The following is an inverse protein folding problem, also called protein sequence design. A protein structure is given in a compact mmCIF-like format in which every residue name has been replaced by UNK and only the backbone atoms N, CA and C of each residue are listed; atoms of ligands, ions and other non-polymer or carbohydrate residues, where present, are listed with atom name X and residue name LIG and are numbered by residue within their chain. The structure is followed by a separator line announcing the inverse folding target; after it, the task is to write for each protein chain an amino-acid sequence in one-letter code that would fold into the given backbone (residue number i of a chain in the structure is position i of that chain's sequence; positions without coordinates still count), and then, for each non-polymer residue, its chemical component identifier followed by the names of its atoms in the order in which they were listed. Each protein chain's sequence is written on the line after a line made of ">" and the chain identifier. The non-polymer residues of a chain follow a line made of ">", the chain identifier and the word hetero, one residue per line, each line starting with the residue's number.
data_IF_087247838853
#
_entry.id   IF_087247838853
#
_cell.length_a   1.000
_cell.length_b   1.000
_cell.length_c   1.000
_cell.angle_alpha   90.00
_cell.angle_beta   90.00
_cell.angle_gamma   90.00
#
_symmetry.space_group_name_H-M   'P 1'
#
loop_
_entity.id
_entity.type
_entity.pdbx_description
1 polymer ?
#
# COMPACT_ATOMS: atom_id res chain seq x y z
N UNK A 1 -1.55 -10.01 1.33
CA UNK A 1 -0.65 -9.31 1.03
C UNK A 1 0.31 -9.65 -0.58
N UNK A 2 1.03 -8.57 -0.90
CA UNK A 2 1.79 -8.68 -2.33
C UNK A 2 0.96 -8.72 -3.59
N UNK A 3 -0.02 -8.24 -3.49
CA UNK A 3 -0.88 -8.39 -4.79
C UNK A 3 -0.98 -7.06 -5.31
N UNK A 4 -0.33 -5.99 -5.20
CA UNK A 4 0.06 -4.43 -5.64
C UNK A 4 -1.13 -3.75 -4.90
N UNK A 5 -2.18 -3.76 -4.28
CA UNK A 5 -2.85 -3.14 -3.43
C UNK A 5 -2.34 -1.39 -3.33
N UNK A 6 -1.14 -1.07 -2.65
CA UNK A 6 -0.33 0.24 -2.10
C UNK A 6 -0.33 0.79 -4.11
N UNK A 7 0.15 -0.03 -4.98
CA UNK A 7 0.32 0.67 -6.17
C UNK A 7 -1.10 0.43 -7.20
N UNK A 8 -2.12 0.47 -7.24
CA UNK A 8 -3.28 0.76 -7.51
C UNK A 8 -4.38 1.66 -7.02
N UNK A 9 -3.74 2.50 -5.36
CA UNK A 9 -4.20 3.66 -4.97
C UNK A 9 -3.22 4.45 -5.75
N UNK A 10 -1.83 4.56 -5.77
CA UNK A 10 -1.23 5.31 -6.58
C UNK A 10 -1.33 5.48 -8.15
N UNK A 11 -1.41 4.06 -8.87
CA UNK A 11 -2.00 4.33 -10.18
C UNK A 11 -3.52 5.24 -10.24
N UNK A 12 -4.28 5.45 -8.88
CA UNK A 12 -5.55 6.30 -9.12
C UNK A 12 -4.78 7.89 -8.50
N UNK A 13 -4.07 8.14 -7.55
CA UNK A 13 -3.62 9.50 -7.74
C UNK A 13 -2.96 9.93 -9.07
N UNK A 14 -1.72 8.98 -10.06
CA UNK A 14 -1.60 9.54 -11.22
C UNK A 14 -2.85 9.85 -12.19
N UNK A 15 -3.97 9.07 -12.06
CA UNK A 15 -5.25 9.05 -12.97
C UNK A 15 -5.85 10.75 -12.82
N UNK A 16 -5.90 10.90 -11.25
CA UNK A 16 -6.11 12.16 -10.61
C UNK A 16 -5.72 13.48 -11.57
N UNK A 17 -4.50 13.10 -11.42
CA UNK A 17 -3.25 14.28 -11.89
C UNK A 17 -3.89 14.80 -13.17
N UNK A 18 -3.70 13.28 -14.04
CA UNK A 18 -3.88 13.46 -15.43
C UNK A 18 -5.54 13.76 -15.75
N UNK A 19 -6.52 14.27 -15.30
CA UNK A 19 -7.77 14.27 -15.22
C UNK A 19 -8.74 12.88 -15.17
N UNK A 20 -8.10 12.02 -15.70
CA UNK A 20 -8.24 10.93 -16.34
C UNK A 20 -9.47 10.07 -15.19
N UNK A 21 -10.47 10.86 -15.03
CA UNK A 21 -11.02 9.83 -13.70
C UNK A 21 -12.64 10.52 -13.81
N UNK A 22 -13.86 10.15 -13.50
CA UNK A 22 -15.07 11.20 -13.42
C UNK A 22 -14.64 12.17 -12.24
N UNK A 23 -15.84 13.52 -13.26
CA UNK A 23 -15.83 14.49 -12.51
C UNK A 23 -15.91 14.94 -11.13
N UNK A 24 -16.36 13.84 -10.64
CA UNK A 24 -16.30 13.78 -8.58
C UNK A 24 -14.92 13.67 -8.19
N UNK A 25 -14.22 13.07 -8.87
CA UNK A 25 -12.97 12.59 -8.30
C UNK A 25 -11.73 13.60 -9.05
N UNK A 26 -11.93 14.98 -10.05
CA UNK A 26 -11.20 15.50 -10.28
C UNK A 26 -10.88 16.73 -9.26
N UNK A 27 -9.62 16.98 -9.38
CA UNK A 27 -8.97 17.86 -8.31
C UNK A 27 -9.15 17.01 -6.34
N UNK A 28 -9.23 15.86 -6.69
CA UNK A 28 -9.09 15.55 -5.48
C UNK A 28 -7.33 15.09 -4.60
N UNK A 29 -7.39 15.25 -3.92
CA UNK A 29 -5.75 14.97 -3.17
C UNK A 29 -5.69 13.48 -2.49
N UNK A 30 -4.88 12.51 -3.01
CA UNK A 30 -4.55 11.13 -1.89
C UNK A 30 -3.37 11.46 -0.88
N UNK A 31 -3.65 11.02 0.12
CA UNK A 31 -2.52 11.42 1.31
C UNK A 31 -2.60 9.99 1.72
N UNK A 32 -1.39 9.58 1.76
CA UNK A 32 -1.01 8.45 2.83
C UNK A 32 -0.73 8.86 4.59
N UNK A 33 -1.81 8.04 5.16
CA UNK A 33 -1.14 8.22 6.54
C UNK A 33 -0.21 7.25 6.80
N UNK A 34 0.87 7.76 7.47
CA UNK A 34 2.22 7.18 7.82
C UNK A 34 2.22 7.03 9.51
N UNK A 35 1.54 6.11 10.18
CA UNK A 35 1.34 5.95 11.12
C UNK A 35 2.83 5.94 12.15
N UNK A 36 3.79 5.37 11.22
CA UNK A 36 5.27 5.32 12.05
C UNK A 36 6.11 6.76 12.00
N UNK A 37 5.86 7.57 10.98
CA UNK A 37 6.08 8.66 10.40
C UNK A 37 5.33 9.78 12.41
N UNK A 38 4.13 9.31 12.28
CA UNK A 38 3.36 9.81 13.50
C UNK A 38 3.96 9.66 14.77
N UNK A 39 4.38 8.14 14.80
CA UNK A 39 4.66 7.55 16.03
C UNK A 39 6.64 8.18 16.18
N UNK A 40 7.39 8.18 15.77
CA UNK A 40 8.61 8.11 15.68
C UNK A 40 9.29 9.52 15.80
N UNK A 41 8.35 10.84 15.99
CA UNK A 41 8.72 12.24 16.44
C UNK A 41 8.15 12.73 17.36
N UNK A 42 7.43 11.60 18.34
CA UNK A 42 6.07 12.04 19.33
C UNK A 42 7.14 11.62 20.63
N UNK A 43 8.01 12.82 21.40
CA UNK A 43 8.17 11.97 22.94
C UNK A 43 7.41 11.56 23.81
N UNK A 44 5.95 11.63 23.35
CA UNK A 44 5.32 11.28 24.70
C UNK A 44 3.97 10.98 24.16
N UNK A 45 2.92 10.12 24.65
CA UNK A 45 1.90 9.52 24.04
C UNK A 45 0.66 10.63 23.56
N UNK A 46 0.65 11.36 24.47
CA UNK A 46 -0.49 12.83 24.17
C UNK A 46 0.08 13.58 22.46
N UNK A 47 1.25 13.77 22.64
CA UNK A 47 1.75 14.43 21.07
C UNK A 47 1.23 13.91 20.36
N UNK A 48 1.54 12.44 20.42
CA UNK A 48 1.10 11.40 19.30
C UNK A 48 -0.29 11.54 18.75
N UNK A 49 -1.20 11.16 19.66
CA UNK A 49 -2.25 11.62 19.92
C UNK A 49 -2.98 13.33 19.09
N UNK A 50 -2.04 14.30 19.50
CA UNK A 50 -2.80 15.53 19.21
C UNK A 50 -1.90 15.23 17.44
N UNK A 51 -1.06 14.75 17.17
CA UNK A 51 -0.71 15.16 15.70
C UNK A 51 -2.21 14.20 14.77
N UNK A 52 -2.23 13.44 15.77
CA UNK A 52 -3.53 12.82 14.00
C UNK A 52 -4.90 12.75 14.58
N UNK A 53 -4.87 13.87 15.44
CA UNK A 53 -6.05 14.27 15.62
C UNK A 53 -5.78 15.94 14.47
N UNK A 54 -4.62 16.36 14.93
CA UNK A 54 -4.90 17.49 14.17
C UNK A 54 -4.79 16.97 12.44
N UNK A 55 -4.39 16.14 11.91
CA UNK A 55 -4.20 15.44 10.48
C UNK A 55 -5.74 14.86 10.25
N UNK A 56 -6.76 14.50 11.22
CA UNK A 56 -7.92 14.16 10.83
C UNK A 56 -8.65 15.22 10.86
N UNK A 57 -8.72 16.41 11.68
CA UNK A 57 -9.36 17.93 11.65
C UNK A 57 -8.75 18.52 10.21
N UNK A 58 -7.85 18.64 9.41
CA UNK A 58 -7.72 19.05 8.26
C UNK A 58 -8.27 18.09 7.02
N UNK A 59 -7.99 16.94 6.93
CA UNK A 59 -8.62 16.57 6.00
C UNK A 59 -10.35 16.73 6.43
N UNK A 60 -11.25 16.64 7.31
CA UNK A 60 -12.19 16.86 7.53
C UNK A 60 -12.82 17.89 7.15
N UNK A 61 -12.04 19.51 7.32
CA UNK A 61 -11.69 20.76 7.26
C UNK A 61 -11.46 20.58 5.79
N UNK A 62 -11.29 19.70 5.21
CA UNK A 62 -11.01 19.91 3.44
C UNK A 62 -12.40 19.43 2.37
N UNK A 63 -13.43 18.93 3.21
CA UNK A 63 -14.72 19.11 2.78
C UNK A 63 -14.80 17.99 1.64
N UNK A 64 -14.21 17.09 1.76
CA UNK A 64 -13.94 15.82 0.51
C UNK A 64 -12.98 16.28 -0.34
N UNK A 65 -12.20 17.02 -0.22
CA UNK A 65 -11.22 17.20 -1.39
C UNK A 65 -10.24 16.33 -1.32
N UNK A 66 -9.84 15.73 0.38
CA UNK A 66 -8.39 15.09 0.43
C UNK A 66 -9.33 13.60 0.66
N UNK A 67 -8.88 12.62 0.22
CA UNK A 67 -9.24 11.02 0.66
C UNK A 67 -7.32 10.36 1.09
N UNK A 68 -7.89 10.52 2.58
CA UNK A 68 -7.06 9.19 3.26
C UNK A 68 -6.43 8.01 2.40
N UNK A 69 -5.57 7.77 2.13
CA UNK A 69 -5.14 6.00 2.07
C UNK A 69 -4.67 5.63 3.46
N UNK A 70 -4.85 4.71 4.14
CA UNK A 70 -4.54 3.49 5.03
C UNK A 70 -4.11 2.16 4.98
N UNK A 71 -2.89 2.36 5.02
CA UNK A 71 -2.25 0.94 4.44
C UNK A 71 -2.81 0.25 5.70
N UNK A 72 -2.96 -1.33 6.10
CA UNK A 72 -3.24 -2.40 6.96
C UNK A 72 -3.98 -1.78 7.98
N UNK A 73 -5.41 -1.42 7.78
CA UNK A 73 -6.23 -0.33 8.14
C UNK A 73 -7.17 -0.95 9.68
N UNK A 74 -6.77 -2.16 9.50
CA UNK A 74 -7.10 -3.10 10.54
C UNK A 74 -6.13 -2.57 11.72
N UNK A 75 -4.95 -2.50 11.96
CA UNK A 75 -4.44 -2.13 12.87
C UNK A 75 -4.78 -1.07 13.50
N UNK A 76 -5.60 -0.01 12.88
CA UNK A 76 -6.63 1.69 13.44
C UNK A 76 -8.16 0.95 14.34
N UNK A 77 -8.42 -0.36 13.98
CA UNK A 77 -9.59 -0.38 13.94
C UNK A 77 -9.97 -1.63 15.12
N UNK A 78 -8.98 -1.97 15.35
CA UNK A 78 -8.61 -3.15 16.83
C UNK A 78 -7.47 -3.89 17.14
N UNK A 79 -6.78 -3.83 15.79
CA UNK A 79 -5.86 -5.19 15.28
C UNK A 79 -4.43 -5.29 16.30
N UNK A 80 -4.40 -3.67 16.53
CA UNK A 80 -3.20 -2.99 16.84
C UNK A 80 -2.80 -3.93 18.03
N UNK A 81 -1.61 -4.36 18.56
CA UNK A 81 -1.08 -4.65 19.67
C UNK A 81 -0.28 -3.73 20.02
N UNK A 82 -0.62 -3.22 21.19
CA UNK A 82 0.17 -1.74 21.71
C UNK A 82 -0.28 -0.56 22.03
N UNK A 83 -0.09 0.25 22.94
CA UNK A 83 -0.82 1.48 23.24
C UNK A 83 -0.96 2.39 22.41
N UNK A 84 -0.10 2.67 21.84
CA UNK A 84 -0.11 3.94 20.24
C UNK A 84 -1.35 3.01 19.34
N UNK A 85 -1.57 2.02 19.05
CA UNK A 85 -2.69 1.28 18.20
C UNK A 85 -4.18 1.54 18.55
N UNK A 86 -3.99 1.27 20.20
CA UNK A 86 -5.33 1.57 20.61
C UNK A 86 -5.70 3.15 20.55
N UNK A 87 -5.03 4.27 21.20
CA UNK A 87 -4.97 5.06 20.69
C UNK A 87 -5.21 5.65 19.16
N UNK A 88 -4.96 5.12 18.64
CA UNK A 88 -5.32 5.66 16.95
C UNK A 88 -6.49 5.28 16.67
N UNK A 89 -6.83 4.01 16.91
CA UNK A 89 -8.57 3.36 16.67
C UNK A 89 -9.41 4.31 17.83
N UNK A 90 -9.03 4.75 18.65
CA UNK A 90 -9.88 5.79 19.47
C UNK A 90 -10.60 7.12 18.87
N UNK A 91 -9.49 7.34 18.12
CA UNK A 91 -9.54 8.33 17.45
C UNK A 91 -9.99 8.54 15.98
N UNK A 92 -9.50 7.46 14.89
CA UNK A 92 -9.93 7.27 13.96
C UNK A 92 -11.00 6.70 13.46
N UNK A 93 -11.67 6.09 14.80
CA UNK A 93 -12.82 4.75 14.08
C UNK A 93 -14.23 5.62 14.27
N UNK A 94 -14.54 6.73 15.26
CA UNK A 94 -15.38 7.40 14.94
C UNK A 94 -15.59 8.31 13.90
N UNK A 95 -14.57 8.68 13.58
CA UNK A 95 -14.68 9.67 12.65
C UNK A 95 -14.82 8.78 10.98
N UNK A 96 -14.23 7.49 11.07
CA UNK A 96 -14.39 6.69 9.93
C UNK A 96 -16.05 6.39 9.69
N UNK A 97 -16.29 5.94 11.10
CA UNK A 97 -17.74 5.63 11.09
C UNK A 97 -18.77 6.38 10.52
N UNK A 98 -18.96 8.03 11.56
CA UNK A 98 -19.57 8.86 11.13
C UNK A 98 -19.21 9.21 9.65
N UNK A 99 -17.94 8.69 8.48
CA UNK A 99 -18.40 9.15 7.30
C UNK A 99 -17.71 10.69 6.83
N UNK A 100 -16.81 11.40 8.07
CA UNK A 100 -16.05 12.44 7.89
C UNK A 100 -15.28 12.35 7.29
N UNK A 101 -14.50 11.44 7.22
CA UNK A 101 -13.20 10.85 6.61
C UNK A 101 -13.60 10.17 5.35
N UNK A 102 -13.30 10.60 3.90
CA UNK A 102 -13.15 9.79 2.94
C UNK A 102 -11.89 9.08 2.94
N UNK A 103 -11.67 7.82 2.69
CA UNK A 103 -10.77 6.96 3.04
C UNK A 103 -10.89 5.97 2.22
N UNK A 104 -9.88 5.19 1.56
CA UNK A 104 -9.49 3.95 1.45
C UNK A 104 -8.09 3.28 2.01
N UNK A 105 -8.70 2.41 2.45
CA UNK A 105 -8.35 1.45 3.62
C UNK A 105 -7.74 0.40 3.10
N UNK A 106 -6.63 -0.31 3.40
CA UNK A 106 -6.31 -1.90 2.63
C UNK A 106 -5.94 -2.36 3.43
N UNK A 107 -6.50 -3.74 3.17
CA UNK A 107 -5.84 -5.00 4.51
C UNK A 107 -5.89 -6.09 3.67
N UNK A 108 -5.61 -7.05 4.12
CA UNK A 108 -5.88 -8.74 3.79
C UNK A 108 -7.39 -9.19 4.09
N UNK A 109 -7.82 -10.35 3.71
CA UNK A 109 -9.31 -11.01 3.47
C UNK A 109 -8.95 -11.85 5.00
N UNK A 110 -8.59 -12.19 5.33
CA UNK A 110 -8.18 -12.67 6.90
C UNK A 110 -8.59 -11.67 7.98
N UNK A 111 -7.87 -10.37 8.10
CA UNK A 111 -8.21 -8.92 8.72
C UNK A 111 -9.13 -8.88 8.59
N UNK A 112 -10.00 -8.14 7.26
CA UNK A 112 -11.35 -7.64 6.99
C UNK A 112 -12.41 -8.93 7.57
N UNK A 113 -12.00 -9.85 7.42
CA UNK A 113 -13.47 -10.62 7.99
C UNK A 113 -13.34 -10.42 9.79
N UNK A 114 -12.32 -10.83 10.22
CA UNK A 114 -12.20 -10.32 11.71
C UNK A 114 -12.33 -9.54 12.33
N UNK A 115 -11.75 -8.01 11.68
CA UNK A 115 -11.97 -6.79 12.60
C UNK A 115 -13.10 -6.03 11.44
N UNK A 116 -13.53 -5.85 10.44
CA UNK A 116 -14.22 -4.98 9.74
C UNK A 116 -15.65 -6.01 9.55
N UNK A 117 -15.34 -7.16 9.39
CA UNK A 117 -17.11 -7.73 9.24
C UNK A 117 -17.95 -7.46 10.28
N UNK A 118 -17.20 -7.76 10.83
CA UNK A 118 -18.09 -7.68 12.71
C UNK A 118 -18.40 -6.34 12.88
N UNK A 119 -18.08 -5.45 12.86
CA UNK A 119 -18.31 -3.99 13.15
C UNK A 119 -19.16 -3.48 12.04
N UNK A 120 -19.99 -3.63 12.62
CA UNK A 120 -21.52 -2.83 11.80
C UNK A 120 -21.56 -1.24 11.56
N UNK A 121 -21.17 0.03 12.20
CA UNK A 121 -20.71 0.84 12.14
C UNK A 121 -19.39 0.98 10.67
N UNK A 122 -18.22 0.14 10.94
CA UNK A 122 -17.26 0.43 9.47
C UNK A 122 -18.09 -0.29 8.36
N UNK A 123 -18.46 -1.66 8.59
CA UNK A 123 -19.23 -2.38 7.61
C UNK A 123 -19.74 -1.38 6.51
N UNK A 124 -20.57 -0.90 7.10
CA UNK A 124 -21.98 0.34 6.63
C UNK A 124 -20.96 1.33 5.54
N UNK A 125 -19.77 1.52 5.78
CA UNK A 125 -19.50 3.33 5.54
C UNK A 125 -17.90 2.37 4.10
N UNK A 126 -17.59 1.26 4.29
CA UNK A 126 -16.55 1.20 3.52
C UNK A 126 -17.21 -0.02 2.20
N UNK A 127 -17.03 0.03 1.30
CA UNK A 127 -17.44 -1.04 0.25
C UNK A 127 -16.60 -1.74 0.14
N UNK A 128 -16.27 -2.60 -0.02
CA UNK A 128 -15.24 -3.92 -0.79
C UNK A 128 -14.51 -4.33 -2.33
N UNK A 129 -13.80 -4.10 -1.95
CA UNK A 129 -12.88 -4.06 -3.58
C UNK A 129 -11.94 -4.84 -3.67
N UNK A 130 -12.10 -6.44 -4.12
CA UNK A 130 -11.47 -7.45 -3.92
C UNK A 130 -10.39 -7.56 -5.12
N UNK A 131 -8.80 -7.31 -4.52
CA UNK A 131 -7.42 -7.27 -5.44
C UNK A 131 -7.04 -9.01 -5.81
N UNK A 132 -7.67 -9.14 -6.33
CA UNK A 132 -7.23 -10.61 -6.87
C UNK A 132 -5.35 -10.62 -7.21
N UNK A 133 -4.56 -11.74 -7.31
CA UNK A 133 -3.65 -12.25 -7.82
C UNK A 133 -3.15 -12.13 -8.84
N UNK A 134 -2.42 -11.35 -9.57
CA UNK A 134 -2.57 -11.17 -11.10
C UNK A 134 -1.95 -12.93 -11.46
N UNK A 135 -2.74 -13.31 -12.31
CA UNK A 135 -1.85 -14.14 -13.32
C UNK A 135 -0.13 -14.05 -14.22
N UNK A 136 -0.21 -15.11 -14.73
CA UNK A 136 1.93 -14.96 -14.82
C UNK A 136 1.72 -14.09 -16.45
N UNK A 137 0.57 -13.85 -17.38
CA UNK A 137 1.25 -12.77 -17.84
C UNK A 137 0.49 -11.48 -18.16
N UNK A 138 -0.13 -11.06 -16.82
CA UNK A 138 -0.34 -10.00 -16.45
C UNK A 138 1.08 -9.57 -15.58
N UNK A 139 1.70 -10.20 -14.47
CA UNK A 139 2.64 -10.55 -14.06
C UNK A 139 3.70 -9.64 -14.73
N UNK A 140 3.80 -10.87 -15.72
CA UNK A 140 5.37 -10.10 -16.77
C UNK A 140 5.28 -9.03 -16.97
N UNK A 141 3.85 -8.64 -17.50
CA UNK A 141 3.25 -6.89 -18.20
C UNK A 141 3.89 -6.22 -16.63
N UNK A 142 3.71 -6.38 -15.69
CA UNK A 142 3.54 -5.17 -14.27
C UNK A 142 5.56 -5.37 -14.66
N UNK A 143 5.60 -6.30 -14.41
CA UNK A 143 7.62 -6.26 -14.52
C UNK A 143 8.33 -5.52 -15.53
N UNK A 144 7.69 -6.09 -16.62
CA UNK A 144 8.39 -5.24 -17.56
C UNK A 144 8.04 -3.85 -17.54
N UNK A 145 6.87 -3.35 -17.19
CA UNK A 145 6.58 -1.60 -17.04
C UNK A 145 7.88 -1.23 -15.95
N UNK A 146 8.30 -2.35 -15.00
CA UNK A 146 9.10 -2.01 -13.17
C UNK A 146 10.49 -2.02 -14.50
N UNK A 147 10.92 -2.91 -15.21
CA UNK A 147 12.31 -2.96 -15.70
C UNK A 147 12.48 -1.98 -15.58
N UNK A 148 13.10 -0.76 -16.15
CA UNK A 148 13.67 0.18 -16.48
C UNK A 148 14.04 0.84 -14.83
N UNK A 149 13.50 1.21 -14.37
CA UNK A 149 13.25 1.38 -12.96
C UNK A 149 14.48 0.75 -11.81
N UNK A 150 14.30 -1.00 -12.02
CA UNK A 150 15.17 -1.64 -12.05
C UNK A 150 16.86 -1.58 -12.02
N UNK A 151 16.37 -1.69 -13.21
CA UNK A 151 17.92 -1.51 -14.45
C UNK A 151 18.70 -0.10 -13.72
N UNK A 152 17.90 0.87 -13.41
CA UNK A 152 18.91 1.86 -13.31
C UNK A 152 19.08 1.80 -11.85
N UNK A 153 18.07 1.37 -10.91
CA UNK A 153 18.99 0.89 -9.70
C UNK A 153 20.13 0.14 -9.32
N UNK A 154 19.67 -1.03 -10.02
CA UNK A 154 21.10 -1.43 -9.57
C UNK A 154 21.79 -1.80 -10.55
N UNK A 155 22.10 -0.93 -11.56
CA UNK A 155 23.20 -0.50 -13.12
C UNK A 155 23.53 -1.96 -13.83
N UNK A 156 22.34 -2.05 -13.97
CA UNK A 156 22.50 -4.00 -14.94
C UNK A 156 21.00 -3.99 -15.88
N UNK A 157 21.83 -4.54 -16.65
CA UNK A 157 20.62 -4.79 -17.70
C UNK A 157 19.37 -6.47 -17.42
N UNK A 158 18.13 -5.87 -17.59
CA UNK A 158 17.69 -7.13 -17.46
C UNK A 158 16.96 -7.42 -18.78
N UNK A 159 17.11 -8.51 -18.68
CA UNK A 159 16.73 -9.19 -20.15
C UNK A 159 15.22 -9.54 -20.35
N UNK A 160 14.01 -10.01 -21.11
CA UNK A 160 12.91 -9.79 -20.93
C UNK A 160 13.03 -11.48 -20.60
N UNK A 161 14.06 -12.38 -21.12
CA UNK A 161 14.12 -13.54 -20.57
C UNK A 161 14.11 -13.85 -19.05
N UNK A 162 14.79 -12.67 -18.42
CA UNK A 162 14.70 -13.15 -17.01
C UNK A 162 13.75 -12.93 -16.35
N UNK A 163 12.67 -11.66 -17.14
CA UNK A 163 11.54 -11.18 -16.40
C UNK A 163 10.88 -12.32 -16.38
N UNK A 164 10.74 -13.24 -17.31
CA UNK A 164 9.56 -14.33 -18.20
C UNK A 164 10.16 -15.18 -16.99
N UNK A 165 11.49 -15.96 -16.81
CA UNK A 165 12.01 -17.07 -15.78
C UNK A 165 11.69 -16.39 -14.38
N UNK A 166 11.42 -15.05 -13.50
CA UNK A 166 11.17 -14.66 -12.35
C UNK A 166 9.75 -14.79 -12.03
N UNK A 167 8.99 -14.50 -13.04
CA UNK A 167 7.70 -14.82 -12.86
C UNK A 167 7.10 -16.30 -12.79
N UNK A 168 7.85 -17.50 -13.48
CA UNK A 168 7.67 -18.55 -14.39
C UNK A 168 8.12 -19.32 -12.74
N UNK A 169 9.40 -19.05 -12.51
CA UNK A 169 10.25 -19.78 -11.48
C UNK A 169 9.51 -19.49 -9.81
N UNK A 170 9.31 -18.19 -9.77
CA UNK A 170 8.33 -17.47 -8.32
C UNK A 170 7.22 -17.93 -7.84
N UNK A 171 6.49 -18.69 -9.28
CA UNK A 171 5.10 -18.73 -9.05
C UNK A 171 5.04 -20.11 -8.90
N UNK A 172 6.54 -21.36 -9.51
CA UNK A 172 6.11 -22.45 -9.34
C UNK A 172 7.01 -23.17 -7.98
N UNK A 173 7.81 -22.20 -7.55
CA UNK A 173 8.58 -22.33 -6.29
C UNK A 173 8.51 -22.06 -5.01
N UNK A 174 7.86 -20.42 -5.32
CA UNK A 174 7.50 -19.76 -4.01
C UNK A 174 6.03 -19.68 -3.94
N UNK A 175 5.57 -20.94 -2.79
CA UNK A 175 3.81 -20.95 -2.76
C UNK A 175 3.57 -20.57 -1.84
N UNK A 176 4.36 -19.74 -0.67
CA UNK A 176 3.68 -19.00 0.32
C UNK A 176 3.58 -17.19 0.36
N UNK A 177 3.85 -16.81 -0.83
CA UNK A 177 3.58 -15.64 -1.25
C UNK A 177 3.44 -15.09 -2.66
N UNK A 178 2.42 -14.41 -2.66
CA UNK A 178 1.86 -13.67 -3.62
C UNK A 178 2.38 -13.06 -4.99
N UNK A 179 2.31 -13.17 -6.87
CA UNK A 179 2.17 -12.81 -7.66
C UNK A 179 1.54 -10.95 -7.48
N UNK A 180 2.00 -9.54 -7.37
CA UNK A 180 3.28 -9.75 -8.72
C UNK A 180 4.44 -9.82 -7.32
N UNK A 181 4.75 -9.54 -6.54
CA UNK A 181 5.31 -9.66 -5.10
C UNK A 181 6.64 -10.01 -5.28
N UNK A 182 6.48 -11.69 -5.34
CA UNK A 182 7.34 -12.34 -5.08
C UNK A 182 8.17 -12.64 -6.46
N UNK A 183 7.75 -12.36 -7.32
CA UNK A 183 8.32 -12.52 -9.22
C UNK A 183 9.47 -10.76 -9.11
N UNK A 184 8.46 -9.71 -8.84
CA UNK A 184 9.75 -8.63 -8.49
C UNK A 184 10.87 -8.86 -7.19
N UNK A 185 10.74 -9.69 -6.59
CA UNK A 185 11.33 -9.54 -5.38
C UNK A 185 12.41 -10.62 -6.02
N UNK A 186 12.27 -11.42 -6.50
CA UNK A 186 13.11 -12.30 -7.17
C UNK A 186 13.90 -11.62 -8.17
N UNK A 187 13.71 -10.45 -9.26
CA UNK A 187 14.18 -9.97 -10.10
C UNK A 187 15.18 -8.78 -9.63
N UNK A 188 14.89 -8.19 -8.22
CA UNK A 188 15.13 -7.39 -7.42
C UNK A 188 17.01 -8.30 -7.20
N UNK A 189 16.44 -9.09 -6.28
CA UNK A 189 17.76 -10.00 -5.47
C UNK A 189 18.43 -10.60 -6.16
N UNK A 190 18.64 -11.19 -7.97
CA UNK A 190 18.94 -11.41 -8.72
C UNK A 190 20.02 -10.09 -9.67
N UNK A 191 19.04 -9.40 -9.79
CA UNK A 191 20.14 -8.02 -10.44
C UNK A 191 20.71 -7.06 -8.80
N UNK A 192 20.77 -7.19 -7.55
CA UNK A 192 21.25 -7.24 -6.92
C UNK A 192 22.76 -7.95 -6.64
N UNK A 193 22.44 -9.38 -6.83
CA UNK A 193 23.90 -10.41 -6.40
C UNK A 193 24.45 -9.99 -7.95
N UNK A 194 23.88 -9.92 -9.54
CA UNK A 194 24.81 -9.80 -10.40
C UNK A 194 25.52 -8.38 -10.43
N UNK A 195 25.21 -7.30 -9.34
CA UNK A 195 25.49 -6.19 -9.64
C UNK A 195 27.14 -6.28 -8.44
N UNK A 196 26.68 -7.55 -7.40
CA UNK A 196 27.79 -7.21 -6.49
C UNK A 196 29.23 -8.30 -6.97
N UNK A 197 27.90 -9.00 -8.26
CA UNK A 197 29.49 -9.38 -8.58
C UNK A 197 30.41 -9.08 -9.93
N UNK A 198 30.18 -8.28 -10.45
CA UNK A 198 30.60 -6.78 -11.65
C UNK A 198 31.49 -6.76 -10.47
N UNK A 199 31.33 -5.98 -9.65
CA UNK A 199 31.87 -4.74 -8.55
C UNK A 199 32.83 -5.92 -7.74
N UNK A 200 32.80 -6.64 -7.28
CA UNK A 200 33.88 -7.58 -7.19
C UNK A 200 34.80 -8.63 -7.71
N UNK A 201 35.01 -8.34 -8.89
CA UNK A 201 35.84 -8.42 -9.89
C UNK A 201 36.90 -7.99 -9.62
N UNK A 202 38.27 -7.63 -9.44
CA UNK A 202 39.55 -7.23 -9.52
C UNK A 202 39.74 -6.87 -11.13
N UNK A 203 40.44 -5.70 -11.06
CA UNK A 203 40.93 -5.39 -12.10
C UNK A 203 42.05 -6.18 -12.43
#
# INVERSE_FOLDING_TARGET
>A
PGTGKTAIVEGLAHRIIRGDVPDNLKNKQIFSLDMGALVAGAKYKGEFEERLKSVVNEVVKAEGSIILFIDEIHTLVGAGKGEGAMDAANILKPALARGELRSIGATTLDEYQKYFEKDKALERRFQTVMVAEPDTLSTISILRGLKERYENHHKVRIKDEAIIAAVELSNRYITERFLPDKAIDLMDEAAAKLRMEVDSVPE
#
